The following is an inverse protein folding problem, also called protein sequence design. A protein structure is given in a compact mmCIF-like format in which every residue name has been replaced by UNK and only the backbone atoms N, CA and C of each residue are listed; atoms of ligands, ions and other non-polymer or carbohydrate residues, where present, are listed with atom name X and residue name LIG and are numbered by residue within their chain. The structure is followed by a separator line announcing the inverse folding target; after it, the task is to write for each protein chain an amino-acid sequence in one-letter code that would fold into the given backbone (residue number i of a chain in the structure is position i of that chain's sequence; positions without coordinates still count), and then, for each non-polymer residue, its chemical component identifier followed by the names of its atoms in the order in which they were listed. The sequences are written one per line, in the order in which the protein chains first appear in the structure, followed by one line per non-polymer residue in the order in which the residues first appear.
data_IF_128267300767
#
_entry.id   IF_128267300767
#
_cell.length_a   1.000
_cell.length_b   1.000
_cell.length_c   1.000
_cell.angle_alpha   90.00
_cell.angle_beta   90.00
_cell.angle_gamma   90.00
#
_symmetry.space_group_name_H-M   'P 1'
#
loop_
_entity.id
_entity.type
_entity.pdbx_description
1 polymer ?
#
# COMPACT_ATOMS: atom_id res chain seq x y z
N UNK A 1 -3.24 10.06 -19.23
CA UNK A 1 -3.67 9.82 -18.43
C UNK A 1 -2.61 9.91 -17.48
N UNK A 2 -2.44 10.92 -16.38
CA UNK A 2 -1.21 11.00 -15.17
C UNK A 2 -1.66 10.24 -14.12
N UNK A 3 -0.92 8.79 -14.41
CA UNK A 3 -1.13 7.72 -13.50
C UNK A 3 -0.44 8.55 -11.97
N UNK A 4 -0.59 7.65 -10.95
CA UNK A 4 0.00 7.78 -9.18
C UNK A 4 1.31 8.13 -9.16
N UNK A 5 2.44 8.06 -10.37
CA UNK A 5 3.80 8.05 -10.99
C UNK A 5 4.20 8.82 -9.49
N UNK A 6 3.91 9.69 -9.34
CA UNK A 6 4.29 11.07 -8.33
C UNK A 6 3.82 10.94 -6.68
N UNK A 7 3.02 10.16 -6.62
CA UNK A 7 2.27 10.31 -5.43
C UNK A 7 2.54 8.64 -4.52
N UNK A 8 3.03 7.51 -5.15
CA UNK A 8 2.55 6.29 -4.16
C UNK A 8 4.15 5.57 -4.69
N UNK A 9 4.90 5.37 -3.82
CA UNK A 9 6.63 5.10 -3.50
C UNK A 9 6.60 3.28 -3.90
N UNK A 10 5.72 2.63 -3.40
CA UNK A 10 5.13 1.28 -4.47
C UNK A 10 3.97 0.42 -4.11
N UNK A 11 4.06 -0.55 -4.54
CA UNK A 11 2.58 -1.35 -4.16
C UNK A 11 2.93 -2.41 -3.29
N UNK A 12 2.69 -2.93 -2.33
CA UNK A 12 2.51 -4.18 -1.60
C UNK A 12 1.68 -5.03 -2.58
N UNK A 13 2.05 -6.45 -2.75
CA UNK A 13 1.64 -7.51 -3.36
C UNK A 13 2.24 -8.52 -2.48
N UNK A 14 1.49 -9.70 -1.75
CA UNK A 14 1.74 -10.90 -1.31
C UNK A 14 2.04 -11.66 -2.21
N UNK A 15 1.70 -11.81 -3.44
CA UNK A 15 1.55 -12.79 -4.44
C UNK A 15 3.09 -12.67 -5.26
N UNK A 16 4.16 -13.56 -4.84
CA UNK A 16 5.32 -13.63 -5.46
C UNK A 16 5.69 -13.28 -7.17
N UNK A 17 4.58 -13.85 -7.47
CA UNK A 17 4.86 -13.64 -9.59
C UNK A 17 4.31 -12.67 -9.98
N UNK A 18 4.08 -11.00 -8.84
CA UNK A 18 4.02 -9.95 -9.07
C UNK A 18 4.89 -8.71 -8.80
N UNK A 19 5.63 -9.87 -7.64
CA UNK A 19 7.28 -8.85 -6.92
C UNK A 19 8.27 -8.76 -8.22
N UNK A 20 9.19 -7.63 -8.21
CA UNK A 20 9.77 -7.24 -8.93
C UNK A 20 9.83 -6.78 -10.13
N UNK A 21 8.41 -6.85 -10.38
CA UNK A 21 7.38 -6.14 -11.46
C UNK A 21 7.20 -4.68 -10.93
N UNK A 22 6.07 -3.94 -12.34
CA UNK A 22 5.41 -3.11 -12.23
C UNK A 22 4.36 -2.71 -12.59
N UNK A 23 3.42 -2.47 -11.53
CA UNK A 23 2.05 -1.91 -11.95
C UNK A 23 1.59 -1.37 -13.21
N UNK A 24 1.04 -1.62 -14.43
CA UNK A 24 0.77 -1.20 -15.78
C UNK A 24 -0.16 0.40 -16.02
N UNK A 25 0.71 1.14 -16.76
CA UNK A 25 0.49 2.23 -17.04
C UNK A 25 0.98 3.31 -15.58
N UNK A 26 0.87 2.90 -14.73
CA UNK A 26 1.96 3.98 -13.60
C UNK A 26 3.25 3.77 -13.70
N UNK A 27 3.35 2.22 -14.16
CA UNK A 27 4.74 2.09 -13.64
C UNK A 27 5.45 2.13 -11.68
N UNK A 28 4.68 1.84 -10.71
CA UNK A 28 5.19 2.33 -10.22
C UNK A 28 5.55 0.41 -9.37
N UNK A 29 6.35 0.25 -8.46
CA UNK A 29 7.11 -0.91 -8.76
C UNK A 29 6.22 -1.85 -7.52
N UNK A 30 6.19 -3.13 -7.30
CA UNK A 30 5.75 -4.04 -6.86
C UNK A 30 6.68 -4.64 -5.93
N UNK A 31 6.48 -4.74 -4.32
CA UNK A 31 7.79 -5.34 -3.79
C UNK A 31 6.71 -5.94 -2.79
N UNK A 32 7.45 -7.02 -2.04
CA UNK A 32 7.16 -7.46 -0.88
C UNK A 32 6.47 -6.84 0.64
N UNK A 33 5.66 -7.57 1.42
CA UNK A 33 5.82 -6.98 2.60
C UNK A 33 7.07 -6.36 3.63
N UNK A 34 7.91 -7.27 3.50
CA UNK A 34 9.40 -7.41 4.30
C UNK A 34 9.89 -5.86 3.65
N UNK A 35 9.74 -4.91 2.81
CA UNK A 35 9.85 -3.43 2.22
C UNK A 35 9.24 -2.71 3.64
N UNK A 36 8.06 -3.14 4.24
CA UNK A 36 7.32 -2.00 5.14
C UNK A 36 8.33 -1.70 6.46
N UNK A 37 8.91 -2.89 6.60
CA UNK A 37 9.86 -2.45 8.01
C UNK A 37 10.82 -1.79 7.47
N UNK A 38 11.25 -2.28 6.49
CA UNK A 38 12.99 -1.32 5.73
C UNK A 38 12.10 0.13 5.91
N UNK A 39 11.13 0.56 4.93
CA UNK A 39 10.89 1.82 4.44
C UNK A 39 9.90 2.87 5.48
N UNK A 40 9.52 1.97 5.96
CA UNK A 40 8.69 2.60 7.31
C UNK A 40 7.75 3.86 6.97
N UNK A 41 7.05 4.01 5.85
CA UNK A 41 6.14 5.05 5.20
C UNK A 41 4.94 5.24 5.79
N UNK A 42 4.87 6.19 5.89
CA UNK A 42 3.92 7.40 6.73
C UNK A 42 2.34 6.79 6.74
N UNK A 43 1.98 6.76 5.37
CA UNK A 43 1.05 6.14 5.09
C UNK A 43 0.86 4.49 3.76
N UNK A 44 -0.87 4.35 4.44
CA UNK A 44 -0.21 2.90 3.63
C UNK A 44 -2.15 3.66 2.82
N UNK A 45 -2.09 3.49 1.56
CA UNK A 45 -3.22 3.38 1.04
C UNK A 45 -4.00 1.62 0.50
N UNK A 46 -5.37 1.76 0.92
CA UNK A 46 -6.25 0.73 0.22
C UNK A 46 -7.34 1.14 -0.70
N UNK A 47 -6.79 0.47 -2.18
CA UNK A 47 -7.05 0.31 -3.26
C UNK A 47 -9.04 -0.56 -3.28
N UNK A 48 -8.75 -1.91 -2.80
CA UNK A 48 -9.35 -2.51 -2.77
C UNK A 48 -9.66 -2.60 -1.51
N UNK A 49 -10.98 -1.35 -1.14
CA UNK A 49 -12.22 -1.47 -0.31
C UNK A 49 -12.52 -3.08 1.13
N UNK A 50 -12.39 -3.46 0.09
CA UNK A 50 -12.93 -5.24 0.11
C UNK A 50 -12.21 -5.74 1.09
N UNK A 51 -10.74 -5.68 1.12
CA UNK A 51 -9.86 -6.50 2.02
C UNK A 51 -9.88 -5.75 2.99
N UNK A 52 -9.83 -4.39 3.30
CA UNK A 52 -9.56 -3.56 4.29
C UNK A 52 -9.81 -4.41 5.82
N UNK A 53 -10.02 -4.82 6.54
CA UNK A 53 -10.11 -5.31 7.90
C UNK A 53 -9.37 -6.07 8.10
N UNK A 54 -9.16 -7.36 7.15
CA UNK A 54 -7.74 -8.20 7.33
C UNK A 54 -6.25 -7.99 6.91
N UNK A 55 -6.46 -6.46 6.08
CA UNK A 55 -5.03 -5.69 5.66
C UNK A 55 -4.68 -5.35 7.10
N UNK A 56 -5.83 -4.34 7.61
CA UNK A 56 -5.38 -3.54 8.89
C UNK A 56 -5.28 -4.23 9.88
N UNK A 57 -5.44 -5.43 10.09
CA UNK A 57 -5.04 -6.42 11.10
C UNK A 57 -3.96 -6.79 10.79
N UNK A 58 -3.72 -7.45 10.02
CA UNK A 58 -2.55 -8.09 9.35
C UNK A 58 -1.28 -7.02 9.53
N UNK A 59 -1.56 -6.11 8.88
CA UNK A 59 -0.26 -4.81 9.17
C UNK A 59 -0.04 -3.91 10.58
N UNK A 60 -0.69 -4.16 11.17
CA UNK A 60 -0.96 -3.61 12.98
C UNK A 60 0.14 -3.15 13.11
N UNK A 61 0.88 -3.74 13.29
CA UNK A 61 2.32 -3.18 13.65
C UNK A 61 2.58 -1.81 13.34
N UNK A 62 2.64 -1.88 11.67
CA UNK A 62 2.58 -0.24 11.30
C UNK A 62 2.91 0.74 12.11
N UNK A 63 1.31 1.02 13.06
CA UNK A 63 1.65 2.00 14.17
C UNK A 63 2.87 2.11 15.09
N UNK A 64 3.61 0.88 15.20
CA UNK A 64 4.76 1.34 15.94
C UNK A 64 5.71 2.43 15.58
N UNK A 65 5.49 3.16 14.28
CA UNK A 65 6.38 4.37 13.76
C UNK A 65 5.29 5.42 13.98
N UNK A 66 3.91 5.29 14.06
CA UNK A 66 3.11 6.29 13.82
C UNK A 66 2.14 5.56 12.27
N UNK A 67 2.82 5.05 11.61
CA UNK A 67 1.88 5.16 10.23
C UNK A 67 0.21 4.78 10.55
N UNK A 68 -0.23 5.80 9.18
CA UNK A 68 -1.58 5.64 9.26
C UNK A 68 -2.30 4.88 7.93
N UNK A 69 -3.41 4.47 8.22
CA UNK A 69 -4.12 4.02 6.90
C UNK A 69 -5.01 4.97 6.37
N UNK A 70 -4.93 5.03 5.17
CA UNK A 70 -5.91 5.57 4.31
C UNK A 70 -7.04 4.94 3.19
N UNK A 71 -8.16 5.03 3.52
CA UNK A 71 -9.40 4.68 2.49
C UNK A 71 -9.66 5.35 1.38
N UNK A 72 -9.67 5.19 0.42
CA UNK A 72 -9.86 6.38 -0.64
C UNK A 72 -11.17 5.88 -1.73
N UNK A 73 -11.68 4.86 -1.27
CA UNK A 73 -12.91 4.71 -1.31
C UNK A 73 -14.02 3.81 -0.02
N UNK A 74 -15.25 3.59 -0.14
CA UNK A 74 -16.42 4.95 -0.81
C UNK A 74 -15.68 6.94 -0.76
N UNK A 75 -15.23 6.98 0.38
CA UNK A 75 -14.60 8.10 0.59
C UNK A 75 -13.29 8.47 1.65
N UNK A 76 -12.65 9.57 1.15
CA UNK A 76 -11.65 9.32 1.72
C UNK A 76 -11.51 9.25 3.21
N UNK A 77 -10.63 8.66 3.84
CA UNK A 77 -10.79 8.74 5.33
C UNK A 77 -9.39 8.32 5.79
N UNK A 78 -8.61 8.81 6.71
CA UNK A 78 -7.49 8.39 7.60
C UNK A 78 -7.90 7.97 8.70
N UNK A 79 -7.38 6.47 9.00
CA UNK A 79 -7.35 5.44 10.28
C UNK A 79 -6.43 5.95 11.34
#
# INVERSE_FOLDING_TARGET
MQGFSGFVSYVVDLNPAKQDKFLPGSRIPIVGEKYIRKTQPDYFVFFPWNLRSEVVEQLSYIREWGAKFVVAVPELEVL
#
